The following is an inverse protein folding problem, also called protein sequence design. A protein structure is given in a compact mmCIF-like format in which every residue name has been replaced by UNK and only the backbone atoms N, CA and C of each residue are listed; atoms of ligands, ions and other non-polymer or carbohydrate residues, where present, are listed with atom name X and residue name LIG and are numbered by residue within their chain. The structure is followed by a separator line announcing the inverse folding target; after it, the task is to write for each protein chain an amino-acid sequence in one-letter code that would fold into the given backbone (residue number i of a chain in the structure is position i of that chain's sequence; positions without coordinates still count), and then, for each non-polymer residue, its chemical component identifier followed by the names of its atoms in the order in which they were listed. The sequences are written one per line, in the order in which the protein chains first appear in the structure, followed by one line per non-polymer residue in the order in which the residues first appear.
data_IF_590480879873
#
_entry.id   IF_590480879873
#
_cell.length_a   1.000
_cell.length_b   1.000
_cell.length_c   1.000
_cell.angle_alpha   90.00
_cell.angle_beta   90.00
_cell.angle_gamma   90.00
#
_symmetry.space_group_name_H-M   'P 1'
#
loop_
_entity.id
_entity.type
_entity.pdbx_description
1 polymer ?
#
# COMPACT_ATOMS: atom_id res chain seq x y z
N UNK A 1 -0.11 1.05 6.29
CA UNK A 1 -0.11 1.97 6.17
C UNK A 1 1.25 2.26 4.86
N UNK A 2 1.06 2.21 3.61
CA UNK A 2 2.12 2.36 2.97
C UNK A 2 2.54 3.76 2.49
N UNK A 3 1.79 4.73 3.33
CA UNK A 3 2.21 6.10 2.88
C UNK A 3 2.43 6.87 4.27
N UNK A 4 3.10 6.26 5.21
CA UNK A 4 2.88 6.24 6.81
C UNK A 4 2.80 7.67 7.31
N UNK A 5 3.58 8.71 7.04
CA UNK A 5 3.98 10.38 6.89
C UNK A 5 4.54 10.26 8.48
N UNK A 6 3.90 10.41 9.45
CA UNK A 6 3.96 10.44 10.66
C UNK A 6 3.82 8.99 11.78
N UNK A 7 3.04 8.24 10.94
CA UNK A 7 2.44 6.94 11.67
C UNK A 7 1.17 6.95 12.50
N UNK A 8 0.94 8.32 12.65
CA UNK A 8 -0.59 8.69 12.98
C UNK A 8 -1.76 8.13 12.52
N UNK A 9 -2.17 7.22 11.61
CA UNK A 9 -3.29 6.38 11.45
C UNK A 9 -2.67 4.98 11.70
N UNK A 10 -1.63 4.28 11.28
CA UNK A 10 -1.13 3.31 12.62
C UNK A 10 -1.63 3.20 14.08
N UNK A 11 -1.06 4.57 14.46
CA UNK A 11 -1.28 4.32 15.83
C UNK A 11 -2.60 4.48 16.30
N UNK A 12 -3.76 5.01 15.56
CA UNK A 12 -5.00 5.60 15.48
C UNK A 12 -6.20 3.98 15.54
N UNK A 13 -5.53 3.09 14.30
CA UNK A 13 -6.21 1.77 14.00
C UNK A 13 -5.99 0.85 15.24
N UNK A 14 -4.13 0.99 15.73
CA UNK A 14 -3.92 0.21 16.96
C UNK A 14 -4.90 0.58 17.98
N UNK A 15 -5.03 1.75 18.50
CA UNK A 15 -5.45 2.07 19.44
C UNK A 15 -7.43 1.35 19.79
N UNK A 16 -7.80 1.65 17.87
CA UNK A 16 -9.25 1.23 18.02
C UNK A 16 -9.56 0.01 18.29
N UNK A 17 -8.26 -1.12 17.51
CA UNK A 17 -8.51 -2.47 17.58
C UNK A 17 -8.17 -2.90 18.91
N UNK A 18 -6.73 -2.50 19.65
CA UNK A 18 -6.56 -2.48 21.28
C UNK A 18 -8.06 -2.72 22.07
N UNK A 19 -8.98 -1.86 21.82
CA UNK A 19 -10.01 -2.30 22.81
C UNK A 19 -10.80 -3.38 22.57
N UNK A 20 -11.18 -3.91 22.08
CA UNK A 20 -11.67 -5.25 21.21
C UNK A 20 -10.90 -6.64 21.65
N UNK A 21 -9.23 -6.38 21.34
CA UNK A 21 -8.72 -7.49 21.33
C UNK A 21 -8.48 -7.27 23.21
N UNK A 22 -8.23 -8.27 23.95
CA UNK A 22 -7.66 -8.68 24.95
C UNK A 22 -5.84 -9.12 25.01
N UNK A 23 -5.67 -8.54 24.17
CA UNK A 23 -4.10 -9.17 24.46
C UNK A 23 -3.19 -7.79 23.97
N UNK A 24 -1.96 -7.86 24.32
CA UNK A 24 -0.92 -7.08 24.73
C UNK A 24 -0.30 -7.58 23.42
N UNK A 25 0.42 -6.48 22.90
CA UNK A 25 1.43 -6.19 22.09
C UNK A 25 0.70 -7.23 20.45
N UNK A 26 -0.20 -7.64 20.62
CA UNK A 26 -0.52 -8.82 19.78
C UNK A 26 -0.49 -8.17 17.52
N UNK A 27 -0.59 -7.16 17.75
CA UNK A 27 -0.69 -6.20 16.69
C UNK A 27 0.91 -5.94 15.88
N UNK A 28 1.02 -6.14 14.69
CA UNK A 28 2.18 -6.08 13.96
C UNK A 28 1.72 -5.10 12.62
N UNK A 29 2.64 -3.82 13.05
CA UNK A 29 2.33 -2.52 12.26
C UNK A 29 3.37 -2.42 11.08
N UNK A 30 3.21 -2.73 9.65
CA UNK A 30 3.43 -2.20 8.61
C UNK A 30 3.88 -1.20 7.87
N UNK A 31 4.81 -0.54 7.90
CA UNK A 31 5.16 0.84 7.62
C UNK A 31 5.67 1.18 6.45
N UNK A 32 5.12 1.74 5.49
CA UNK A 32 6.11 2.43 4.07
C UNK A 32 6.36 3.77 4.23
N UNK A 33 7.33 4.64 3.76
CA UNK A 33 7.53 5.84 3.97
C UNK A 33 8.64 6.33 2.70
N UNK A 34 8.27 7.27 1.67
CA UNK A 34 9.66 7.77 0.80
C UNK A 34 10.77 8.80 1.32
N UNK A 35 10.12 9.39 2.20
CA UNK A 35 10.86 10.68 2.73
C UNK A 35 11.34 10.01 4.26
N UNK A 36 13.04 10.01 3.95
CA UNK A 36 13.85 9.19 5.18
C UNK A 36 13.87 9.76 6.81
N UNK A 37 13.39 11.34 6.63
CA UNK A 37 13.05 12.02 8.14
C UNK A 37 11.81 11.81 8.62
N UNK A 38 10.49 11.31 7.69
CA UNK A 38 9.39 11.12 8.00
C UNK A 38 9.41 9.49 8.43
N UNK A 39 10.31 9.00 7.23
CA UNK A 39 10.29 7.31 8.45
C UNK A 39 10.84 7.48 9.05
N UNK A 40 11.51 8.11 9.76
CA UNK A 40 12.26 7.90 11.32
C UNK A 40 10.97 8.48 12.45
N UNK A 41 10.35 9.46 11.79
CA UNK A 41 9.20 10.17 12.60
C UNK A 41 8.52 8.92 12.74
N UNK A 42 7.70 8.42 12.15
CA UNK A 42 6.82 7.09 11.84
C UNK A 42 7.32 6.10 12.97
N UNK A 43 8.74 5.55 12.92
CA UNK A 43 9.30 5.15 14.23
C UNK A 43 9.23 5.13 15.48
N UNK A 44 9.70 6.34 15.50
CA UNK A 44 9.86 7.65 17.00
C UNK A 44 8.41 7.24 17.46
N UNK A 45 7.42 7.54 16.20
CA UNK A 45 5.98 7.49 17.34
C UNK A 45 5.76 6.47 17.75
N UNK A 46 5.94 5.38 16.83
CA UNK A 46 4.92 3.84 17.48
C UNK A 46 5.88 3.48 18.52
N UNK A 47 7.10 3.86 18.57
CA UNK A 47 7.89 3.50 19.83
C UNK A 47 7.51 4.18 21.04
N UNK A 48 7.45 4.93 20.97
CA UNK A 48 6.89 6.42 21.90
C UNK A 48 5.33 5.81 22.42
N UNK A 49 4.67 5.35 21.97
CA UNK A 49 3.28 4.97 21.80
C UNK A 49 3.40 3.53 22.79
N UNK A 50 4.63 2.75 23.10
CA UNK A 50 4.80 1.89 23.45
C UNK A 50 4.33 0.16 22.27
N UNK A 51 4.62 0.64 21.16
CA UNK A 51 4.56 -0.77 20.60
C UNK A 51 5.79 -1.40 20.78
N UNK A 52 5.77 -2.39 20.80
CA UNK A 52 7.17 -2.94 21.37
C UNK A 52 8.02 -2.97 19.69
N UNK A 53 9.20 -2.89 20.03
CA UNK A 53 10.26 -3.01 18.23
C UNK A 53 10.14 -4.04 17.57
N UNK A 54 9.67 -5.18 17.52
CA UNK A 54 9.82 -6.58 17.07
C UNK A 54 8.08 -6.49 16.21
N UNK A 55 7.19 -5.91 16.71
CA UNK A 55 6.12 -5.41 16.12
C UNK A 55 5.96 -4.43 15.13
N UNK A 56 7.38 -3.27 14.67
CA UNK A 56 7.23 -2.39 14.04
C UNK A 56 8.29 -2.11 13.00
N UNK A 57 7.18 -2.94 11.88
CA UNK A 57 8.18 -3.64 10.48
C UNK A 57 7.95 -1.98 9.78
N UNK A 58 8.61 -1.71 9.55
CA UNK A 58 9.14 -0.08 8.79
C UNK A 58 9.97 -0.32 8.17
N UNK A 59 9.59 0.51 6.32
CA UNK A 59 10.46 0.71 5.39
C UNK A 59 10.67 1.82 4.64
N UNK A 60 11.98 2.31 4.90
CA UNK A 60 12.06 3.72 4.04
C UNK A 60 12.09 3.47 2.14
N UNK A 61 10.94 3.84 1.71
CA UNK A 61 11.08 3.78 -0.14
C UNK A 61 9.93 4.12 -0.52
N UNK A 62 10.07 3.82 -1.68
CA UNK A 62 8.93 4.32 -2.99
C UNK A 62 7.66 2.78 -2.82
N UNK A 63 7.05 3.33 -2.46
CA UNK A 63 5.58 2.15 -2.68
C UNK A 63 5.36 1.35 -3.68
N UNK A 64 5.37 2.68 -4.92
CA UNK A 64 4.98 2.22 -6.03
C UNK A 64 6.00 1.99 -7.12
N UNK A 65 7.15 1.77 -6.09
CA UNK A 65 8.15 1.29 -7.39
C UNK A 65 9.08 0.03 -6.73
N UNK A 66 8.70 0.23 -5.52
CA UNK A 66 9.39 -0.56 -4.27
C UNK A 66 8.43 -1.32 -3.49
N UNK A 67 8.27 -2.49 -4.07
CA UNK A 67 6.71 -3.27 -3.40
C UNK A 67 7.28 -3.61 -1.95
N UNK A 68 5.99 -4.12 -1.12
CA UNK A 68 6.48 -4.69 0.14
C UNK A 68 5.95 -5.84 0.33
N UNK A 69 6.65 -6.39 1.31
CA UNK A 69 7.85 -7.04 1.25
C UNK A 69 7.83 -8.07 0.84
N UNK A 70 9.50 -8.26 0.19
CA UNK A 70 8.98 -9.52 -0.61
C UNK A 70 9.94 -10.78 0.11
N UNK A 71 10.69 -10.87 0.76
CA UNK A 71 11.77 -11.69 1.21
C UNK A 71 11.96 -11.55 2.77
N UNK A 72 12.07 -12.39 3.41
CA UNK A 72 13.09 -12.36 4.38
C UNK A 72 14.60 -12.33 4.15
N UNK A 73 15.22 -11.45 4.01
CA UNK A 73 16.97 -11.74 3.90
C UNK A 73 17.66 -12.82 3.88
N UNK A 74 17.17 -13.48 4.92
CA UNK A 74 17.50 -15.21 4.58
C UNK A 74 16.99 -16.08 3.68
N UNK A 75 15.92 -15.65 3.15
CA UNK A 75 15.39 -16.67 2.05
C UNK A 75 15.67 -15.83 1.09
N UNK A 76 16.45 -16.86 0.83
CA UNK A 76 17.92 -16.56 -0.62
C UNK A 76 17.07 -17.84 -2.29
N UNK A 77 15.87 -18.43 -1.48
CA UNK A 77 15.52 -19.20 -2.47
C UNK A 77 14.00 -18.72 -3.15
N UNK A 78 14.07 -17.28 -2.98
CA UNK A 78 13.14 -16.91 -3.80
C UNK A 78 11.84 -16.94 -4.05
N UNK A 79 10.76 -17.55 -2.56
CA UNK A 79 9.59 -17.44 -2.42
C UNK A 79 9.15 -16.27 -1.72
N UNK A 80 8.99 -15.68 -3.08
CA UNK A 80 8.23 -14.35 -3.12
C UNK A 80 6.85 -14.79 -2.71
N UNK A 81 6.64 -14.06 -1.43
CA UNK A 81 5.05 -14.25 -0.80
C UNK A 81 5.00 -13.03 -0.39
N UNK A 82 3.72 -12.23 -1.46
CA UNK A 82 3.60 -10.60 -1.02
C UNK A 82 2.93 -11.00 0.91
N UNK A 83 3.49 -9.62 1.07
CA UNK A 83 2.50 -9.61 2.07
C UNK A 83 0.98 -9.44 2.02
N UNK A 84 0.14 -9.88 3.06
CA UNK A 84 -0.95 -9.52 2.99
C UNK A 84 -1.36 -9.07 4.79
N UNK A 85 -1.88 -8.52 5.12
CA UNK A 85 -2.41 -8.18 6.24
C UNK A 85 -4.24 -7.36 6.56
N UNK A 86 -4.29 -7.83 7.87
CA UNK A 86 -6.07 -8.16 7.77
C UNK A 86 -6.46 -6.45 8.19
N UNK A 87 -5.69 -5.17 7.93
CA UNK A 87 -6.12 -4.15 7.77
C UNK A 87 -5.31 -2.78 7.28
N UNK A 88 -5.43 -2.56 6.23
CA UNK A 88 -4.84 -1.22 5.36
C UNK A 88 -5.40 -0.18 5.53
N UNK A 89 -4.71 1.14 5.98
CA UNK A 89 -5.19 2.07 6.33
C UNK A 89 -4.21 3.61 5.45
N UNK A 90 -4.50 4.23 4.90
CA UNK A 90 -3.52 5.20 4.11
C UNK A 90 -3.63 6.58 3.67
N UNK A 91 -3.56 7.48 3.30
CA UNK A 91 -3.73 8.75 2.72
C UNK A 91 -2.30 9.05 1.61
N UNK A 92 -2.14 8.39 0.61
CA UNK A 92 -1.14 9.04 0.12
C UNK A 92 -1.65 10.15 -0.98
N UNK A 93 -0.19 10.96 -1.40
CA UNK A 93 -0.12 12.32 -1.48
C UNK A 93 -1.36 12.08 -3.08
N UNK A 94 -1.96 13.30 -3.04
CA UNK A 94 -3.14 13.52 -4.31
C UNK A 94 -2.47 13.74 -5.24
N UNK A 95 -3.13 13.00 -6.78
CA UNK A 95 -2.80 13.38 -8.17
C UNK A 95 -1.56 13.34 -8.39
N UNK A 96 -0.78 12.57 -7.58
CA UNK A 96 0.92 12.51 -7.54
C UNK A 96 1.10 11.65 -9.21
N UNK A 97 1.97 12.49 -10.12
CA UNK A 97 2.65 11.77 -10.85
C UNK A 97 3.71 10.54 -10.55
N UNK A 98 3.34 9.58 -10.94
CA UNK A 98 4.48 8.40 -10.63
C UNK A 98 4.49 7.79 -12.36
N UNK A 99 5.85 6.67 -11.64
CA UNK A 99 6.35 5.80 -13.50
C UNK A 99 5.58 4.45 -13.50
N UNK A 100 5.02 4.39 -13.83
CA UNK A 100 4.01 3.34 -14.31
C UNK A 100 5.22 1.98 -14.55
N UNK A 101 4.81 1.07 -14.04
CA UNK A 101 5.81 -0.10 -14.60
C UNK A 101 5.16 -0.42 -16.23
N UNK A 102 6.24 -1.07 -16.48
CA UNK A 102 6.41 -1.53 -18.26
C UNK A 102 5.65 -2.33 -18.62
N UNK A 103 4.56 -2.62 -19.26
CA UNK A 103 4.18 -3.19 -19.65
C UNK A 103 4.92 -4.08 -20.92
N UNK A 104 4.95 -4.87 -20.44
CA UNK A 104 5.74 -6.08 -21.98
C UNK A 104 4.80 -6.02 -23.37
N UNK A 105 5.91 -6.03 -24.20
CA UNK A 105 5.08 -5.26 -25.57
C UNK A 105 4.87 -7.05 -26.06
N UNK A 106 3.86 -7.46 -26.92
CA UNK A 106 3.90 -8.65 -27.69
C UNK A 106 5.25 -9.34 -28.13
N UNK A 107 5.55 -10.08 -27.50
CA UNK A 107 6.69 -11.46 -27.65
C UNK A 107 7.83 -10.89 -26.88
N UNK A 108 7.74 -9.81 -25.64
CA UNK A 108 8.87 -9.60 -24.72
C UNK A 108 8.69 -10.36 -24.16
N UNK A 109 9.65 -11.15 -22.98
CA UNK A 109 9.29 -11.45 -21.73
C UNK A 109 9.80 -10.74 -20.58
N UNK A 110 8.94 -10.20 -19.95
CA UNK A 110 8.40 -9.18 -18.82
C UNK A 110 7.37 -9.90 -17.80
N UNK A 111 7.49 -9.50 -16.88
CA UNK A 111 6.62 -9.50 -15.31
C UNK A 111 6.20 -8.35 -16.00
N UNK A 112 4.73 -8.74 -15.84
CA UNK A 112 3.36 -7.39 -15.51
C UNK A 112 3.42 -7.18 -14.13
N UNK A 113 3.72 -6.43 -13.36
CA UNK A 113 3.73 -5.58 -11.89
C UNK A 113 2.20 -6.70 -11.54
N UNK A 114 2.19 -7.07 -10.42
CA UNK A 114 0.96 -8.50 -10.05
C UNK A 114 -0.36 -7.39 -9.52
N UNK A 115 0.52 -6.22 -9.04
CA UNK A 115 -0.40 -5.03 -7.98
C UNK A 115 -1.25 -4.72 -9.18
N UNK A 116 -1.18 -4.23 -10.19
CA UNK A 116 -2.05 -3.70 -11.45
C UNK A 116 -2.59 -5.07 -12.66
N UNK A 117 -2.07 -6.38 -12.44
CA UNK A 117 -2.68 -6.89 -13.65
C UNK A 117 -4.23 -7.25 -13.87
N UNK A 118 -4.71 -7.56 -13.27
CA UNK A 118 -6.25 -7.37 -12.84
C UNK A 118 -6.90 -6.17 -13.34
N UNK A 119 -6.91 -5.12 -12.73
CA UNK A 119 -7.06 -3.99 -12.98
C UNK A 119 -6.68 -3.05 -13.55
N UNK A 120 -5.51 -3.07 -13.96
CA UNK A 120 -5.13 -2.29 -15.24
C UNK A 120 -4.06 -1.35 -14.09
N UNK A 121 -3.35 -0.30 -15.41
CA UNK A 121 -2.20 0.45 -14.92
C UNK A 121 -2.73 2.16 -15.07
N UNK A 122 -2.97 3.05 -13.77
CA UNK A 122 -3.18 4.12 -13.57
C UNK A 122 -2.60 4.99 -14.21
N UNK A 123 -3.26 6.01 -14.81
CA UNK A 123 -2.39 7.08 -15.78
C UNK A 123 -0.71 8.22 -15.05
N UNK A 124 -0.09 8.08 -15.82
CA UNK A 124 1.20 8.18 -15.03
C UNK A 124 1.14 9.75 -14.39
N UNK A 125 0.29 10.71 -14.94
CA UNK A 125 -0.28 12.52 -14.38
C UNK A 125 -0.84 11.77 -12.85
N UNK A 126 -1.38 10.48 -12.33
CA UNK A 126 -2.54 10.44 -11.22
C UNK A 126 -2.39 9.53 -10.59
N UNK A 127 -1.03 9.12 -9.76
CA UNK A 127 -1.40 7.72 -8.92
C UNK A 127 -2.98 7.55 -7.63
N UNK A 128 -3.18 8.34 -8.02
CA UNK A 128 -4.20 8.13 -6.86
C UNK A 128 -4.65 6.35 -6.96
N UNK A 129 -5.38 5.97 -8.29
CA UNK A 129 -5.49 4.25 -8.30
C UNK A 129 -4.35 3.37 -7.96
N UNK A 130 -3.15 4.14 -8.29
CA UNK A 130 -2.15 3.24 -8.37
C UNK A 130 -1.95 2.69 -6.71
N UNK A 131 -2.21 3.64 -5.73
CA UNK A 131 -2.28 3.46 -4.40
C UNK A 131 -3.42 2.65 -3.90
N UNK A 132 -4.49 2.57 -4.21
CA UNK A 132 -5.85 2.25 -4.26
C UNK A 132 -5.14 0.55 -4.33
N UNK A 133 -4.81 -0.24 -5.45
CA UNK A 133 -4.37 -1.25 -6.10
C UNK A 133 -3.14 -1.52 -5.70
N UNK A 134 -2.32 -0.98 -5.28
CA UNK A 134 -1.32 -1.62 -4.04
C UNK A 134 -1.68 -1.94 -2.99
N UNK A 135 -2.55 -1.13 -1.65
CA UNK A 135 -3.54 -1.15 -0.69
C UNK A 135 -4.49 -2.82 -0.95
N UNK A 136 -4.96 -2.80 -2.00
CA UNK A 136 -5.89 -3.65 -2.03
C UNK A 136 -5.36 -5.22 -2.33
N UNK A 137 -4.50 -4.94 -3.00
CA UNK A 137 -2.95 -6.01 -3.48
C UNK A 137 -2.59 -6.74 -2.26
N UNK A 138 -2.25 -5.62 -1.47
CA UNK A 138 -2.04 -6.17 0.11
C UNK A 138 -2.40 -6.88 1.27
N UNK A 139 -3.90 -6.54 0.83
CA UNK A 139 -5.14 -6.88 1.44
C UNK A 139 -5.08 -8.35 1.98
N UNK A 140 -5.84 -8.85 2.76
CA UNK A 140 -6.20 -10.48 3.34
C UNK A 140 -7.84 -10.27 2.56
N UNK A 141 -8.07 -11.30 1.67
CA UNK A 141 -9.52 -11.83 1.62
C UNK A 141 -11.16 -10.89 2.70
N UNK A 142 -10.76 -11.25 3.94
CA UNK A 142 -11.50 -10.66 5.35
C UNK A 142 -10.89 -9.43 5.67
N UNK A 143 -9.85 -8.92 5.01
CA UNK A 143 -9.54 -7.80 5.33
C UNK A 143 -10.14 -6.39 5.09
N UNK A 144 -9.46 -5.26 6.27
CA UNK A 144 -10.80 -4.22 5.88
C UNK A 144 -9.45 -3.03 5.32
N UNK A 145 -9.85 -2.02 4.04
CA UNK A 145 -9.02 -0.99 3.73
C UNK A 145 -9.98 0.17 4.16
N UNK A 146 -9.17 1.03 4.21
CA UNK A 146 -9.27 2.45 4.50
C UNK A 146 -8.64 3.72 3.53
N UNK A 147 -9.00 4.18 2.74
CA UNK A 147 -8.10 5.00 2.09
C UNK A 147 -8.58 6.20 1.36
N UNK A 148 -7.87 7.07 1.88
CA UNK A 148 -8.19 8.84 1.68
C UNK A 148 -7.55 8.94 0.37
N UNK A 149 -8.99 9.29 -1.16
CA UNK A 149 -8.52 9.55 -1.47
C UNK A 149 -8.75 11.17 -2.47
N UNK A 150 -8.61 11.87 -3.33
CA UNK A 150 -9.42 13.06 -4.01
C UNK A 150 -10.85 12.71 -4.69
N UNK A 151 -11.62 13.66 -3.94
CA UNK A 151 -13.17 13.33 -4.76
C UNK A 151 -12.93 13.46 -6.41
N UNK A 152 -12.12 13.85 -7.13
CA UNK A 152 -12.01 13.22 -8.26
C UNK A 152 -12.22 11.77 -8.55
N UNK A 153 -11.72 10.85 -7.87
CA UNK A 153 -11.53 9.56 -8.27
C UNK A 153 -12.66 9.07 -8.55
N UNK A 154 -13.88 9.29 -7.59
CA UNK A 154 -15.02 8.86 -8.55
C UNK A 154 -15.94 8.75 -9.72
N UNK A 155 -15.07 10.03 -10.49
CA UNK A 155 -15.62 10.70 -11.60
C UNK A 155 -14.83 10.78 -12.82
N UNK A 156 -13.87 10.82 -12.63
CA UNK A 156 -12.32 11.09 -13.65
C UNK A 156 -12.37 9.98 -14.35
N UNK A 157 -11.80 9.73 -15.82
CA UNK A 157 -11.76 9.32 -16.52
C UNK A 157 -12.71 8.48 -17.46
N UNK A 158 -12.94 8.36 -18.80
CA UNK A 158 -13.57 7.57 -19.36
C UNK A 158 -13.52 6.28 -19.35
N UNK A 159 -14.54 5.13 -19.93
CA UNK A 159 -14.58 3.48 -19.76
C UNK A 159 -13.33 3.20 -20.76
N UNK A 160 -12.59 3.45 -21.13
CA UNK A 160 -11.63 3.25 -22.14
C UNK A 160 -10.24 2.49 -21.25
N UNK A 161 -9.83 1.87 -22.45
CA UNK A 161 -8.80 1.48 -21.80
C UNK A 161 -7.39 1.95 -20.74
N UNK A 162 -6.59 1.74 -19.81
CA UNK A 162 -5.48 2.28 -19.38
C UNK A 162 -6.30 3.92 -18.95
N UNK A 163 -7.95 3.95 -18.16
CA UNK A 163 -8.24 5.09 -17.72
C UNK A 163 -8.68 5.27 -16.38
N UNK A 164 -8.79 6.40 -15.70
CA UNK A 164 -9.28 5.70 -14.33
C UNK A 164 -10.61 5.24 -13.98
N UNK A 165 -11.55 5.54 -15.25
CA UNK A 165 -12.74 4.70 -15.52
C UNK A 165 -12.62 3.04 -15.86
N UNK A 166 -12.09 2.99 -16.44
CA UNK A 166 -12.07 1.20 -16.69
C UNK A 166 -11.73 0.98 -15.13
N UNK A 167 -10.52 1.21 -14.65
CA UNK A 167 -9.83 0.21 -13.38
C UNK A 167 -11.44 0.61 -12.39
N UNK A 168 -11.92 2.00 -12.51
CA UNK A 168 -13.14 1.74 -11.31
C UNK A 168 -14.55 0.68 -11.95
N UNK A 169 -14.50 0.61 -12.61
CA UNK A 169 -15.57 -0.53 -13.32
C UNK A 169 -15.15 -2.40 -12.92
N UNK A 170 -13.85 -2.15 -13.18
CA UNK A 170 -13.47 -3.42 -13.08
C UNK A 170 -13.97 -3.78 -11.34
N UNK A 171 -13.40 -2.49 -10.48
CA UNK A 171 -13.32 -2.70 -8.92
C UNK A 171 -14.88 -2.74 -8.58
N UNK A 172 -15.97 -2.54 -9.93
CA UNK A 172 -17.44 -2.67 -9.15
C UNK A 172 -18.19 -3.80 -9.51
N UNK A 173 -17.40 -4.36 -10.38
CA UNK A 173 -17.77 -5.66 -11.20
C UNK A 173 -17.46 -6.81 -10.32
#
# INVERSE_FOLDING_TARGET
DPTSGSGSLLINIGKSVARHIQQDNCIKYYAQELKQNTYNLTRMNLIMRGIVPDNIIARNGDTLKDDWPYFDENDKENTYHPLHVDAVVSNPPYSQSWTPPRKPKNGEMGEVDPRFDDYGIAPKGKADYAFLLHDLYHLKTEGIMTIVLPHGVLFRGDAGDGSEGSIRQQLIE
#
